data_IF_737499224296
#
_entry.id   IF_737499224296
#
_cell.length_a   1.000
_cell.length_b   1.000
_cell.length_c   1.000
_cell.angle_alpha   90.00
_cell.angle_beta   90.00
_cell.angle_gamma   90.00
#
_symmetry.space_group_name_H-M   'P 1'
#
loop_
_entity.id
_entity.type
_entity.pdbx_description
1 polymer ?
#
# COMPACT_ATOMS: atom_id res chain seq x y z
N UNK A 1 4.16 13.37 28.39
CA UNK A 1 3.83 13.65 27.22
C UNK A 1 4.85 12.73 26.19
N UNK A 2 6.44 13.19 26.30
CA UNK A 2 7.24 12.72 25.55
C UNK A 2 7.21 11.23 24.97
N UNK A 3 6.63 10.42 26.15
CA UNK A 3 7.38 9.30 25.60
C UNK A 3 6.31 8.73 25.10
N UNK A 4 5.17 9.42 24.51
CA UNK A 4 3.92 9.22 23.63
C UNK A 4 4.39 9.34 22.31
N UNK A 5 5.00 10.28 21.95
CA UNK A 5 5.85 10.85 20.86
C UNK A 5 6.58 9.80 20.21
N UNK A 6 7.61 9.21 21.67
CA UNK A 6 8.50 8.46 21.39
C UNK A 6 7.62 7.17 20.60
N UNK A 7 6.93 6.58 21.00
CA UNK A 7 5.91 5.53 21.00
C UNK A 7 5.49 5.58 19.32
N UNK A 8 4.82 6.58 19.27
CA UNK A 8 4.56 6.50 17.70
C UNK A 8 5.18 6.80 16.80
N UNK A 9 5.97 7.19 17.63
CA UNK A 9 7.41 7.70 16.15
C UNK A 9 8.04 5.72 16.19
N UNK A 10 8.49 5.68 16.92
CA UNK A 10 8.67 4.13 16.55
C UNK A 10 8.25 3.26 16.13
N UNK A 11 6.80 2.80 16.46
CA UNK A 11 6.10 2.39 15.71
C UNK A 11 5.89 2.26 14.01
N UNK A 12 6.01 4.15 14.12
CA UNK A 12 5.97 4.37 12.50
C UNK A 12 6.81 3.93 11.56
N UNK A 13 8.44 4.23 12.39
CA UNK A 13 9.33 3.55 11.60
C UNK A 13 9.73 1.96 11.30
N UNK A 14 9.10 1.36 12.85
CA UNK A 14 9.43 -0.33 12.43
C UNK A 14 8.22 -0.57 11.50
N UNK A 15 6.91 -0.28 11.38
CA UNK A 15 6.04 -0.38 10.28
C UNK A 15 6.25 0.42 8.94
N UNK A 16 6.69 1.63 8.55
CA UNK A 16 7.32 1.84 7.34
C UNK A 16 8.43 0.92 6.93
N UNK A 17 9.29 0.71 7.70
CA UNK A 17 10.56 -0.30 7.35
C UNK A 17 9.77 -1.40 6.87
N UNK A 18 9.13 -2.25 7.39
CA UNK A 18 8.27 -3.13 7.16
C UNK A 18 7.31 -3.07 5.96
N UNK A 19 6.87 -2.35 5.61
CA UNK A 19 6.12 -1.47 4.66
C UNK A 19 6.80 -1.48 3.09
N UNK A 20 8.27 -0.94 3.34
CA UNK A 20 9.13 -0.83 2.45
C UNK A 20 9.84 -2.14 1.70
N UNK A 21 10.27 -3.41 3.13
CA UNK A 21 10.40 -4.14 2.86
C UNK A 21 9.72 -5.12 2.34
N UNK A 22 8.19 -5.30 2.23
CA UNK A 22 7.46 -6.00 1.59
C UNK A 22 7.02 -5.31 0.41
N UNK A 23 7.24 -4.07 0.27
CA UNK A 23 6.76 -3.69 -1.26
C UNK A 23 7.73 -3.30 -2.34
N UNK A 24 9.36 -3.68 -1.69
CA UNK A 24 10.03 -4.79 -2.27
C UNK A 24 10.04 -5.62 -2.83
N UNK A 25 9.21 -6.39 -1.57
CA UNK A 25 9.16 -8.05 -2.19
C UNK A 25 8.44 -8.28 -3.08
N UNK A 26 7.68 -7.27 -3.35
CA UNK A 26 6.40 -7.69 -4.26
C UNK A 26 6.55 -6.71 -5.08
N UNK A 27 7.71 -5.80 -5.45
CA UNK A 27 8.00 -5.84 -6.53
C UNK A 27 9.09 -6.49 -7.59
N UNK A 28 9.97 -7.39 -6.51
CA UNK A 28 10.84 -8.33 -7.34
C UNK A 28 9.72 -9.88 -7.82
N UNK A 29 8.67 -10.16 -6.68
CA UNK A 29 8.16 -11.35 -7.30
C UNK A 29 7.18 -11.41 -8.09
N UNK A 30 7.56 -12.29 -8.80
CA UNK A 30 6.67 -12.56 -10.54
C UNK A 30 4.93 -12.19 -10.15
N UNK A 31 4.59 -11.56 -10.74
CA UNK A 31 3.15 -11.03 -10.83
C UNK A 31 2.40 -12.59 -11.06
N UNK A 32 1.52 -12.56 -9.98
CA UNK A 32 0.05 -13.00 -10.19
C UNK A 32 0.66 -14.86 -9.18
N UNK A 33 1.73 -14.70 -8.63
CA UNK A 33 2.15 -15.89 -7.86
C UNK A 33 1.73 -15.70 -6.56
N UNK A 34 1.01 -16.34 -5.52
CA UNK A 34 0.82 -16.56 -4.60
C UNK A 34 1.53 -15.47 -3.43
N UNK A 35 2.70 -15.86 -3.19
CA UNK A 35 3.55 -14.50 -2.74
C UNK A 35 3.85 -13.29 -2.76
N UNK A 36 3.58 -12.60 -4.19
CA UNK A 36 3.20 -11.24 -4.49
C UNK A 36 1.89 -10.58 -4.17
N UNK A 37 0.51 -11.74 -4.03
CA UNK A 37 -0.58 -11.82 -3.49
C UNK A 37 -0.44 -11.50 -1.80
N UNK A 38 0.37 -11.80 -1.24
CA UNK A 38 0.43 -11.82 0.15
C UNK A 38 1.62 -10.60 0.41
N UNK A 39 2.50 -10.67 -0.10
CA UNK A 39 3.46 -9.32 0.02
C UNK A 39 2.98 -7.79 -0.34
N UNK A 40 1.83 -8.28 -1.31
CA UNK A 40 1.18 -6.80 -1.25
C UNK A 40 0.09 -6.69 0.14
N UNK A 41 -0.39 -7.85 0.59
CA UNK A 41 -1.40 -7.57 1.37
C UNK A 41 -1.02 -7.09 2.48
N UNK A 42 -0.21 -7.55 2.94
CA UNK A 42 0.90 -7.00 4.18
C UNK A 42 1.52 -5.98 3.97
N UNK A 43 1.99 -5.50 2.64
CA UNK A 43 2.04 -4.19 2.78
C UNK A 43 1.36 -3.08 2.88
N UNK A 44 -0.09 -3.42 2.78
CA UNK A 44 -1.49 -2.52 2.35
C UNK A 44 -1.76 -2.30 3.80
N UNK A 45 -1.56 -3.43 4.46
CA UNK A 45 -1.81 -3.36 5.97
C UNK A 45 -1.00 -2.50 6.88
N UNK A 46 0.89 -2.69 6.56
CA UNK A 46 1.80 -1.79 7.24
C UNK A 46 1.40 -0.54 6.87
N UNK A 47 0.93 -0.30 5.51
CA UNK A 47 1.02 1.37 4.78
C UNK A 47 -0.16 1.76 5.72
N UNK A 48 -1.52 1.02 6.01
CA UNK A 48 -2.57 1.63 6.66
C UNK A 48 -2.09 2.00 8.36
N UNK A 49 -1.75 0.78 8.99
CA UNK A 49 -0.51 1.19 10.22
C UNK A 49 0.19 2.45 10.56
N UNK A 50 1.00 3.05 9.53
CA UNK A 50 1.88 4.26 8.79
C UNK A 50 1.04 5.31 9.12
N UNK A 51 -0.08 5.09 7.97
CA UNK A 51 -0.86 6.21 7.66
C UNK A 51 -1.69 6.75 9.28
N UNK A 52 -1.87 5.87 10.08
CA UNK A 52 -2.84 6.13 11.13
C UNK A 52 -1.87 6.69 12.33
N UNK A 53 -0.55 6.29 12.66
CA UNK A 53 -0.02 6.88 13.01
C UNK A 53 0.65 8.20 12.56
N UNK A 54 0.97 8.51 11.15
CA UNK A 54 0.72 9.71 10.65
C UNK A 54 -0.25 10.86 10.79
N UNK A 55 -1.25 10.14 10.62
CA UNK A 55 -2.50 11.19 11.15
C UNK A 55 -2.26 11.54 12.52
N UNK A 56 -1.92 10.56 13.80
CA UNK A 56 -2.59 11.35 14.28
C UNK A 56 -1.11 12.56 14.66
N UNK A 57 0.39 11.84 14.09
CA UNK A 57 1.29 12.65 14.49
C UNK A 57 1.42 14.25 13.72
N UNK A 58 0.24 14.58 12.60
CA UNK A 58 0.22 15.09 12.02
C UNK A 58 -0.80 16.39 12.43
N UNK A 59 -1.65 15.91 13.63
CA UNK A 59 -2.67 16.56 14.64
C UNK A 59 -1.61 17.35 15.36
N UNK A 60 -1.16 16.33 15.92
CA UNK A 60 -0.34 16.81 16.95
C UNK A 60 0.45 17.84 17.28
N UNK A 61 0.92 18.30 15.43
CA UNK A 61 2.03 19.12 14.92
C UNK A 61 1.72 20.15 14.49
N UNK A 62 -0.12 20.23 13.87
CA UNK A 62 -0.32 21.01 13.30
C UNK A 62 -0.04 21.07 11.71
N UNK A 63 0.72 20.17 11.03
CA UNK A 63 1.87 20.14 10.21
C UNK A 63 0.58 19.79 8.69
N UNK A 64 0.09 20.59 7.92
CA UNK A 64 -0.74 20.28 7.01
C UNK A 64 0.20 19.42 5.75
N UNK A 65 1.68 19.37 5.65
CA UNK A 65 2.28 18.75 5.01
C UNK A 65 2.36 17.67 4.87
N UNK A 66 2.64 17.14 6.45
CA UNK A 66 2.38 15.79 6.66
C UNK A 66 1.05 15.08 6.44
N UNK A 67 -0.17 15.78 6.89
CA UNK A 67 -1.34 15.29 7.15
C UNK A 67 -1.52 14.65 5.08
N UNK A 68 -0.93 15.88 4.40
CA UNK A 68 -1.55 15.82 2.96
C UNK A 68 -0.43 14.27 2.40
N UNK A 69 1.11 14.28 2.71
CA UNK A 69 1.74 13.13 2.27
C UNK A 69 1.12 11.77 2.84
N UNK A 70 0.54 11.85 4.37
CA UNK A 70 0.05 10.59 5.02
C UNK A 70 -1.21 10.11 3.39
N UNK A 71 -1.91 11.16 3.92
CA UNK A 71 -3.37 10.93 2.78
C UNK A 71 -3.12 10.19 1.23
N UNK A 72 -2.19 11.17 0.49
CA UNK A 72 -1.93 11.06 -0.64
C UNK A 72 -1.26 9.47 -0.64
N UNK A 73 -0.25 9.53 0.21
CA UNK A 73 0.23 7.84 -0.09
C UNK A 73 -0.56 6.60 0.15
N UNK A 74 -1.84 7.10 1.35
CA UNK A 74 -2.59 5.61 1.47
C UNK A 74 -3.22 5.83 0.44
N UNK A 75 -4.27 6.93 -0.36
CA UNK A 75 -4.56 6.77 -1.27
C UNK A 75 -4.34 5.99 -2.80
N UNK A 76 -3.25 6.21 -2.84
CA UNK A 76 -2.66 5.59 -3.91
C UNK A 76 -2.49 4.42 -3.69
N UNK A 77 -1.92 3.51 -2.70
CA UNK A 77 -2.54 2.03 -2.28
C UNK A 77 -3.85 1.64 -2.29
N UNK A 78 -4.45 2.44 -1.87
CA UNK A 78 -6.32 2.19 -1.66
C UNK A 78 -6.31 1.99 -3.52
N UNK A 79 -6.44 2.92 -4.20
CA UNK A 79 -6.48 2.81 -5.93
C UNK A 79 -5.89 1.82 -5.97
N UNK A 80 -4.60 1.18 -5.82
CA UNK A 80 -3.87 0.05 -6.18
C UNK A 80 -4.87 -1.17 -6.07
N UNK A 81 -5.42 -1.10 -4.42
CA UNK A 81 -6.22 -2.17 -4.01
C UNK A 81 -7.24 -2.73 -5.00
N UNK A 82 -7.93 -1.22 -5.22
CA UNK A 82 -9.28 -1.37 -6.10
C UNK A 82 -9.08 -1.72 -7.69
N UNK A 83 -7.89 -1.29 -7.98
CA UNK A 83 -7.92 -1.87 -9.39
C UNK A 83 -7.70 -3.25 -9.61
N UNK A 84 -6.94 -4.08 -8.55
CA UNK A 84 -7.05 -5.54 -8.47
C UNK A 84 -8.02 -6.49 -8.32
N UNK A 85 -9.36 -5.61 -7.41
CA UNK A 85 -10.29 -6.04 -6.90
C UNK A 85 -11.22 -6.25 -8.26
N UNK A 86 -11.14 -5.17 -9.01
CA UNK A 86 -12.16 -4.87 -10.26
C UNK A 86 -11.89 -5.99 -11.22
N UNK A 87 -10.05 -6.87 -11.31
CA UNK A 87 -9.94 -7.49 -11.90
C UNK A 87 -9.75 -9.00 -11.56
N UNK A 88 -10.72 -8.58 -10.32
CA UNK A 88 -11.01 -9.82 -10.05
C UNK A 88 -12.84 -10.36 -9.94
N UNK A 89 -13.57 -9.19 -10.34
CA UNK A 89 -14.92 -8.99 -10.49
C UNK A 89 -15.19 -9.47 -12.04
N UNK A 90 -13.87 -9.27 -13.15
CA UNK A 90 -14.12 -9.10 -14.34
C UNK A 90 -13.10 -10.35 -14.56
N UNK A 91 -13.68 -11.47 -14.30
CA UNK A 91 -12.58 -12.70 -14.73
C UNK A 91 -12.13 -12.93 -16.22
N UNK A 92 -11.10 -12.62 -16.72
CA UNK A 92 -11.35 -12.16 -18.25
C UNK A 92 -11.99 -13.40 -19.25
N UNK A 93 -12.73 -12.66 -19.58
CA UNK A 93 -13.39 -13.02 -21.36
C UNK A 93 -12.10 -13.67 -21.58
N UNK A 94 -11.50 -15.11 -21.70
CA UNK A 94 -11.06 -15.27 -22.77
C UNK A 94 -10.73 -14.59 -23.91
N UNK A 95 -9.94 -13.90 -24.29
CA UNK A 95 -9.51 -13.18 -25.97
C UNK A 95 -9.77 -14.48 -26.45
N UNK A 96 -11.30 -14.25 -27.58
CA UNK A 96 -11.45 -15.56 -28.49
C UNK A 96 -10.02 -15.92 -29.29
N UNK A 97 -9.52 -17.18 -29.55
CA UNK A 97 -8.48 -17.72 -30.32
C UNK A 97 -8.68 -17.00 -31.63
N UNK A 98 -7.96 -16.29 -32.04
CA UNK A 98 -8.16 -15.93 -33.68
C UNK A 98 -7.59 -14.26 -33.45
N UNK A 99 -7.69 -13.40 -32.56
CA UNK A 99 -7.01 -12.14 -32.70
C UNK A 99 -5.41 -11.83 -32.59
N UNK A 100 -4.91 -12.53 -33.20
CA UNK A 100 -3.65 -13.05 -33.68
C UNK A 100 -3.16 -12.18 -34.94
N UNK A 101 -2.56 -10.97 -35.28
CA UNK A 101 -2.36 -10.19 -36.61
C UNK A 101 -3.70 -9.41 -37.30
N UNK A 102 -4.02 -8.03 -36.93
CA UNK A 102 -3.63 -7.32 -37.85
C UNK A 102 -3.71 -5.70 -37.02
N UNK A 103 -2.82 -5.35 -37.38
CA UNK A 103 -2.55 -3.76 -37.09
C UNK A 103 -3.11 -3.13 -35.60
#
# INVERSE_FOLDING_TARGET
MENLLMIIRLIHIVGGTLALLFGLGALVSKKGQKIHRISGQVYFWSMLAVFITALGLAILRLNPFLLLVAVFSFHLVASGYRSLYLKQLHPRVKKPPGLTGCW
#
